data_IF_411258695665
#
_entry.id   IF_411258695665
#
_cell.length_a   1.000
_cell.length_b   1.000
_cell.length_c   1.000
_cell.angle_alpha   90.00
_cell.angle_beta   90.00
_cell.angle_gamma   90.00
#
_symmetry.space_group_name_H-M   'P 1'
#
loop_
_entity.id
_entity.type
_entity.pdbx_description
1 polymer ?
#
# COMPACT_ATOMS: atom_id res chain seq x y z
N UNK A 1 1.30 5.06 14.68
CA UNK A 1 1.34 3.87 14.24
C UNK A 1 2.73 4.62 13.10
N UNK A 2 3.45 3.30 13.75
CA UNK A 2 4.35 3.03 12.75
C UNK A 2 4.78 2.80 11.32
N UNK A 3 5.54 3.89 10.96
CA UNK A 3 5.71 3.25 8.97
C UNK A 3 5.88 2.32 8.13
N UNK A 4 6.70 1.27 9.43
CA UNK A 4 6.76 -0.57 9.83
C UNK A 4 5.36 -1.08 9.04
N UNK A 5 4.21 -0.42 9.63
CA UNK A 5 3.32 -1.17 9.90
C UNK A 5 2.34 -1.11 8.86
N UNK A 6 2.52 0.05 8.35
CA UNK A 6 1.98 0.82 6.48
C UNK A 6 2.51 -0.09 5.56
N UNK A 7 4.26 -0.34 5.89
CA UNK A 7 4.51 -1.45 4.69
C UNK A 7 4.23 -2.67 4.97
N UNK A 8 4.16 -3.48 6.23
CA UNK A 8 3.54 -4.74 6.30
C UNK A 8 2.00 -4.64 5.72
N UNK A 9 1.09 -4.29 6.07
CA UNK A 9 -0.06 -3.66 5.03
C UNK A 9 -0.06 -3.80 3.37
N UNK A 10 1.01 -2.86 3.30
CA UNK A 10 1.30 -2.77 1.58
C UNK A 10 1.43 -4.53 1.20
N UNK A 11 2.34 -4.81 1.72
CA UNK A 11 2.74 -5.82 1.36
C UNK A 11 1.74 -7.47 1.82
N UNK A 12 0.77 -7.24 2.21
CA UNK A 12 -0.33 -8.26 2.72
C UNK A 12 -1.17 -7.90 1.18
N UNK A 13 -1.33 -6.74 0.90
CA UNK A 13 -2.12 -6.54 -0.08
C UNK A 13 -1.75 -6.69 -1.05
N UNK A 14 -0.61 -6.56 -1.62
CA UNK A 14 0.06 -7.18 -2.75
C UNK A 14 0.36 -8.82 -3.02
N UNK A 15 0.19 -9.42 -1.62
CA UNK A 15 0.10 -10.62 -1.68
C UNK A 15 -1.22 -11.46 -1.65
N UNK A 16 -2.14 -10.73 -1.40
CA UNK A 16 -3.07 -11.37 -1.43
C UNK A 16 -3.87 -11.18 -3.39
N UNK A 17 -3.17 -10.29 -3.51
CA UNK A 17 -3.46 -9.91 -4.77
C UNK A 17 -3.29 -11.14 -5.96
N UNK A 18 -4.13 -11.16 -6.69
CA UNK A 18 -3.94 -12.32 -8.37
C UNK A 18 -2.86 -11.65 -9.17
N UNK A 19 -1.80 -12.45 -9.11
CA UNK A 19 -0.80 -12.27 -10.25
C UNK A 19 -1.15 -12.61 -11.59
N UNK A 20 -1.21 -11.77 -12.67
CA UNK A 20 -1.37 -11.78 -14.21
C UNK A 20 -0.23 -12.70 -14.61
N UNK A 21 -0.63 -14.29 -15.18
CA UNK A 21 -0.15 -14.63 -15.66
C UNK A 21 0.89 -13.61 -16.82
N UNK A 22 1.86 -13.97 -17.44
CA UNK A 22 3.21 -13.98 -18.48
C UNK A 22 3.16 -12.09 -18.26
N UNK A 23 3.02 -11.37 -17.13
CA UNK A 23 3.58 -10.38 -16.69
C UNK A 23 4.05 -10.05 -15.28
N UNK A 24 4.39 -9.28 -15.01
CA UNK A 24 5.61 -8.97 -13.39
C UNK A 24 3.87 -7.81 -12.75
N UNK A 25 2.33 -8.04 -12.91
CA UNK A 25 1.56 -7.48 -12.98
C UNK A 25 0.66 -8.00 -11.75
N UNK A 26 0.32 -7.25 -10.76
CA UNK A 26 -0.91 -7.90 -9.72
C UNK A 26 -1.93 -7.37 -9.68
N UNK A 27 -2.90 -7.95 -9.75
CA UNK A 27 -4.20 -7.29 -9.64
C UNK A 27 -4.33 -7.03 -8.25
N UNK A 28 -4.81 -5.73 -7.60
CA UNK A 28 -5.23 -5.12 -6.26
C UNK A 28 -6.54 -5.05 -6.32
N UNK A 29 -7.17 -5.12 -5.63
CA UNK A 29 -8.38 -4.00 -4.84
C UNK A 29 -8.28 -2.32 -4.71
N UNK A 30 -8.42 -1.68 -6.06
CA UNK A 30 -8.56 -0.44 -5.89
C UNK A 30 -8.93 0.72 -4.51
N UNK A 31 -10.14 0.02 -4.26
CA UNK A 31 -10.39 1.43 -2.87
C UNK A 31 -9.48 0.80 -2.04
N UNK A 32 -9.28 -0.64 -2.04
CA UNK A 32 -8.31 -0.94 -0.59
C UNK A 32 -6.90 -0.34 -0.97
N UNK A 33 -6.88 -0.32 -2.18
CA UNK A 33 -5.31 0.43 -2.30
C UNK A 33 -5.17 1.73 -1.91
N UNK A 34 -6.71 2.65 -2.11
CA UNK A 34 -6.55 4.06 -1.75
C UNK A 34 -6.69 4.40 -0.55
N UNK A 35 -7.34 3.34 -0.22
CA UNK A 35 -7.69 3.79 1.36
C UNK A 35 -6.27 3.57 2.31
N UNK A 36 -5.18 2.68 2.02
CA UNK A 36 -3.99 2.92 2.49
C UNK A 36 -2.86 3.88 2.24
N UNK A 37 -3.05 4.50 0.99
CA UNK A 37 -2.29 5.22 0.29
C UNK A 37 -2.83 6.28 1.19
N UNK A 38 -3.84 6.71 1.85
CA UNK A 38 -4.53 7.94 2.39
C UNK A 38 -4.29 7.87 3.91
N UNK A 39 -4.34 6.24 4.54
CA UNK A 39 -3.59 6.19 5.90
C UNK A 39 -2.17 6.83 5.77
N UNK A 40 -1.44 6.42 4.75
CA UNK A 40 0.24 6.52 4.87
C UNK A 40 0.48 8.09 4.58
N UNK A 41 -0.34 8.75 4.07
CA UNK A 41 -0.36 10.23 3.87
C UNK A 41 -0.44 10.76 5.19
N UNK A 42 -1.43 10.43 5.65
CA UNK A 42 -1.90 10.64 7.28
C UNK A 42 -0.78 10.85 8.29
N UNK A 43 -0.33 9.47 8.10
CA UNK A 43 1.19 8.76 8.89
C UNK A 43 2.36 9.16 8.25
N UNK A 44 2.76 9.88 7.82
CA UNK A 44 3.98 10.59 7.12
C UNK A 44 3.89 12.32 7.57
N UNK A 45 4.43 11.68 8.42
CA UNK A 45 5.08 13.41 9.52
C UNK A 45 5.21 14.97 8.28
N UNK A 46 4.56 15.97 8.73
CA UNK A 46 5.00 17.13 7.55
C UNK A 46 6.31 17.32 7.47
N UNK A 47 6.94 16.53 8.42
CA UNK A 47 8.33 16.58 8.00
C UNK A 47 8.95 15.57 6.42
N UNK A 48 8.30 15.06 6.05
CA UNK A 48 8.62 14.83 4.04
C UNK A 48 7.79 16.00 3.21
N UNK A 49 6.97 16.90 3.99
CA UNK A 49 6.79 18.33 2.87
C UNK A 49 7.92 19.30 2.70
N UNK A 50 9.08 18.80 3.34
CA UNK A 50 10.01 20.19 3.12
C UNK A 50 11.02 19.46 2.21
#
# INVERSE_FOLDING_TARGET
MDILHLVDRMEELFNEGRGIPFTHSVVVDEDRMLDLIDQMRVAIPEEVKK
#
